data_IF_890955893761
#
_entry.id   IF_890955893761
#
_cell.length_a   1.000
_cell.length_b   1.000
_cell.length_c   1.000
_cell.angle_alpha   90.00
_cell.angle_beta   90.00
_cell.angle_gamma   90.00
#
_symmetry.space_group_name_H-M   'P 1'
#
loop_
_entity.id
_entity.type
_entity.pdbx_description
1 polymer ?
#
# COMPACT_ATOMS: atom_id res chain seq x y z
N UNK A 1 -3.67 -18.77 -37.95
CA UNK A 1 -4.66 -18.20 -38.00
C UNK A 1 -5.34 -18.40 -36.93
N UNK A 2 -6.68 -19.49 -36.39
CA UNK A 2 -7.19 -19.35 -35.42
C UNK A 2 -6.37 -18.89 -33.77
N UNK A 3 -4.97 -19.70 -33.61
CA UNK A 3 -3.94 -19.38 -32.30
C UNK A 3 -3.66 -18.26 -32.46
N UNK A 4 -3.39 -17.66 -33.66
CA UNK A 4 -3.07 -16.21 -33.09
C UNK A 4 -4.14 -14.81 -32.91
N UNK A 5 -5.44 -15.34 -33.15
CA UNK A 5 -6.30 -14.54 -32.93
C UNK A 5 -6.62 -14.49 -31.39
N UNK A 6 -6.78 -16.57 -30.89
CA UNK A 6 -6.96 -16.07 -29.43
C UNK A 6 -5.57 -15.87 -28.61
N UNK A 7 -4.67 -15.66 -28.89
CA UNK A 7 -3.47 -15.34 -28.13
C UNK A 7 -3.12 -13.53 -27.90
N UNK A 8 -3.65 -12.97 -29.27
CA UNK A 8 -3.91 -11.14 -29.19
C UNK A 8 -4.95 -11.31 -28.10
N UNK A 9 -6.56 -12.09 -28.99
CA UNK A 9 -7.15 -11.63 -27.09
C UNK A 9 -7.28 -11.63 -26.35
N UNK A 10 -6.26 -12.68 -25.47
CA UNK A 10 -6.05 -13.13 -24.22
C UNK A 10 -4.87 -11.78 -23.85
N UNK A 11 -4.08 -11.46 -24.96
CA UNK A 11 -3.28 -10.38 -24.38
C UNK A 11 -4.15 -9.28 -24.14
N UNK A 12 -4.80 -8.40 -24.96
CA UNK A 12 -5.66 -7.35 -25.10
C UNK A 12 -6.30 -7.88 -24.01
N UNK A 13 -6.83 -8.18 -23.20
CA UNK A 13 -7.82 -9.07 -22.07
C UNK A 13 -6.83 -8.81 -21.07
N UNK A 14 -5.41 -9.36 -21.25
CA UNK A 14 -4.71 -9.00 -19.59
C UNK A 14 -4.22 -7.87 -19.34
N UNK A 15 -3.85 -6.82 -20.92
CA UNK A 15 -3.87 -5.68 -20.35
C UNK A 15 -4.81 -4.48 -20.31
N UNK A 16 -6.10 -5.20 -20.30
CA UNK A 16 -7.58 -4.04 -20.30
C UNK A 16 -7.59 -4.40 -18.61
N UNK A 17 -7.36 -5.70 -18.42
CA UNK A 17 -7.74 -5.58 -17.11
C UNK A 17 -6.15 -5.26 -16.04
N UNK A 18 -4.63 -5.23 -16.20
CA UNK A 18 -3.77 -4.57 -15.69
C UNK A 18 -4.04 -2.82 -15.45
N UNK A 19 -4.23 -2.12 -16.91
CA UNK A 19 -4.78 -1.28 -16.50
C UNK A 19 -6.04 -0.80 -15.68
N UNK A 20 -7.04 -1.70 -15.68
CA UNK A 20 -7.90 -1.27 -14.93
C UNK A 20 -8.10 -1.48 -13.47
N UNK A 21 -6.71 -2.39 -13.15
CA UNK A 21 -6.32 -3.11 -11.75
C UNK A 21 -5.12 -1.92 -11.26
N UNK A 22 -4.87 -0.61 -11.89
CA UNK A 22 -3.60 0.60 -11.31
C UNK A 22 -4.70 1.93 -10.75
N UNK A 23 -3.64 2.29 -9.74
CA UNK A 23 -4.26 3.81 -9.53
C UNK A 23 -3.88 4.64 -10.82
N UNK A 24 -4.83 5.49 -11.48
CA UNK A 24 -4.31 6.60 -12.43
C UNK A 24 -3.48 7.48 -11.23
N UNK A 25 -2.99 7.99 -10.60
CA UNK A 25 -2.59 9.12 -9.87
C UNK A 25 -0.68 8.36 -9.73
N UNK A 26 -0.85 6.97 -9.13
CA UNK A 26 0.49 6.37 -8.46
C UNK A 26 1.13 5.36 -9.58
N UNK A 27 0.02 4.73 -10.37
CA UNK A 27 0.43 3.90 -10.96
C UNK A 27 0.33 2.25 -10.49
N UNK A 28 0.49 2.35 -8.70
CA UNK A 28 0.34 1.21 -7.76
C UNK A 28 -1.34 0.42 -7.87
N UNK A 29 -1.45 -1.11 -7.41
CA UNK A 29 -2.87 -0.93 -7.36
C UNK A 29 -3.65 -0.34 -6.99
N UNK A 30 -5.00 -0.65 -7.78
CA UNK A 30 -5.86 0.43 -7.24
C UNK A 30 -6.97 -0.65 -6.20
N UNK A 31 -7.82 0.24 -5.75
CA UNK A 31 -8.71 -0.51 -4.41
C UNK A 31 -9.20 -2.05 -5.03
N UNK A 32 -9.68 -2.11 -6.28
CA UNK A 32 -10.22 -2.82 -6.92
C UNK A 32 -9.07 -4.27 -6.98
N UNK A 33 -7.71 -3.75 -7.32
CA UNK A 33 -6.83 -4.87 -7.51
C UNK A 33 -6.48 -5.66 -6.04
N UNK A 34 -6.59 -4.55 -5.23
CA UNK A 34 -6.85 -5.03 -3.50
C UNK A 34 -7.64 -6.06 -2.97
N UNK A 35 -9.11 -5.64 -3.37
CA UNK A 35 -10.33 -6.44 -3.25
C UNK A 35 -9.69 -7.70 -3.90
N UNK A 36 -9.75 -7.87 -5.26
CA UNK A 36 -9.26 -9.10 -5.72
C UNK A 36 -7.86 -9.87 -5.16
N UNK A 37 -7.21 -9.42 -4.46
CA UNK A 37 -5.73 -10.12 -3.77
C UNK A 37 -6.37 -10.67 -2.90
N UNK A 38 -7.57 -10.06 -1.86
CA UNK A 38 -7.81 -10.65 -0.82
C UNK A 38 -9.07 -11.84 -1.42
N UNK A 39 -9.93 -11.45 -2.30
CA UNK A 39 -10.73 -12.54 -2.47
C UNK A 39 -9.85 -13.73 -2.66
N UNK A 40 -8.83 -13.54 -4.00
CA UNK A 40 -7.83 -14.92 -3.78
C UNK A 40 -7.36 -15.77 -2.72
N UNK A 41 -6.81 -14.53 -1.70
CA UNK A 41 -6.38 -15.34 -0.63
C UNK A 41 -7.51 -16.15 0.18
N UNK A 42 -8.45 -15.42 0.34
CA UNK A 42 -9.70 -16.17 1.17
C UNK A 42 -10.19 -17.06 0.27
N UNK A 43 -10.11 -17.71 -0.97
CA UNK A 43 -10.03 -18.31 -2.09
C UNK A 43 -9.21 -20.16 -1.78
N UNK A 44 -7.84 -19.47 -1.17
CA UNK A 44 -6.99 -20.45 -1.22
C UNK A 44 -6.09 -20.28 0.37
N UNK A 45 -7.23 -20.99 1.26
CA UNK A 45 -6.61 -20.92 2.88
C UNK A 45 -5.37 -21.40 3.31
N UNK A 46 -4.80 -22.57 2.46
CA UNK A 46 -2.95 -22.84 2.40
C UNK A 46 -2.35 -21.57 2.08
N UNK A 47 -2.64 -19.95 1.67
CA UNK A 47 -1.21 -19.04 1.37
C UNK A 47 -1.59 -18.07 2.45
N UNK A 48 -2.99 -18.50 3.24
CA UNK A 48 -3.49 -17.51 4.74
C UNK A 48 -2.01 -16.91 5.90
N UNK A 49 -1.57 -18.89 6.46
CA UNK A 49 -0.40 -18.32 7.31
C UNK A 49 0.78 -17.82 7.00
N UNK A 50 0.97 -17.40 5.98
CA UNK A 50 2.09 -16.52 5.37
C UNK A 50 2.08 -15.11 4.71
N UNK A 51 0.68 -14.90 5.44
CA UNK A 51 0.00 -13.89 5.24
C UNK A 51 0.43 -12.24 6.01
N UNK A 52 0.66 -11.00 5.42
CA UNK A 52 0.89 -9.72 6.08
C UNK A 52 0.72 -8.74 5.55
N UNK A 53 0.45 -7.71 6.23
CA UNK A 53 0.27 -6.29 5.70
C UNK A 53 0.59 -5.40 6.43
N UNK A 54 1.20 -4.16 5.40
CA UNK A 54 1.80 -2.96 5.90
C UNK A 54 0.60 -1.86 5.77
N UNK A 55 -0.33 -1.45 6.53
CA UNK A 55 -1.40 -0.56 6.67
C UNK A 55 -0.29 0.76 6.58
N UNK A 56 -0.60 1.83 5.38
CA UNK A 56 0.10 3.21 5.81
C UNK A 56 -0.63 3.99 5.02
N UNK A 57 -1.09 5.44 5.94
CA UNK A 57 -1.39 6.57 6.01
C UNK A 57 -0.49 7.72 5.89
N UNK A 58 -0.97 9.03 4.87
CA UNK A 58 -0.41 10.00 4.76
C UNK A 58 -0.79 10.63 5.95
N UNK A 59 -0.16 11.92 6.31
CA UNK A 59 -0.24 12.38 7.23
C UNK A 59 -0.56 13.77 6.67
N UNK A 60 -1.61 14.66 7.14
CA UNK A 60 -2.30 16.17 6.63
C UNK A 60 -2.93 16.21 5.33
N UNK A 61 -2.75 15.58 4.60
CA UNK A 61 -3.47 15.39 3.12
C UNK A 61 -4.19 16.02 2.87
N UNK A 62 -5.30 16.53 3.43
CA UNK A 62 -6.17 17.30 3.14
C UNK A 62 -6.01 18.77 3.33
N UNK A 63 -4.85 18.99 4.81
CA UNK A 63 -4.02 20.41 4.73
C UNK A 63 -3.27 21.00 3.87
N UNK A 64 -2.93 19.82 3.10
CA UNK A 64 -1.65 20.11 2.02
C UNK A 64 -2.43 20.74 0.96
N UNK A 65 -3.52 20.03 0.91
CA UNK A 65 -4.68 19.84 -0.27
C UNK A 65 -5.53 21.88 -0.15
N UNK A 66 -6.11 22.20 1.27
CA UNK A 66 -6.27 23.32 1.72
C UNK A 66 -5.70 24.66 1.33
N UNK A 67 -3.89 24.57 1.73
CA UNK A 67 -3.16 25.54 1.85
C UNK A 67 -2.46 25.51 0.67
N UNK A 68 -2.16 24.38 -0.26
CA UNK A 68 -1.08 24.55 -1.46
C UNK A 68 -1.73 23.97 -2.26
N UNK A 69 -3.18 23.77 -2.35
CA UNK A 69 -3.74 23.09 -4.06
C UNK A 69 -3.56 21.43 -4.08
N UNK A 70 -4.73 21.17 -4.93
CA UNK A 70 -4.49 19.59 -5.15
C UNK A 70 -3.31 18.96 -6.48
N UNK A 71 -2.96 20.30 -6.83
CA UNK A 71 -1.51 19.77 -7.45
C UNK A 71 -0.44 19.34 -6.59
N UNK A 72 -0.39 20.26 -5.29
CA UNK A 72 0.73 19.64 -4.53
C UNK A 72 0.54 18.45 -3.44
N UNK A 73 -0.40 18.28 -3.36
CA UNK A 73 -1.48 16.86 -2.87
C UNK A 73 -1.25 15.96 -3.80
N UNK A 74 -1.81 16.19 -4.75
CA UNK A 74 -1.38 14.99 -5.24
C UNK A 74 0.38 14.59 -5.89
N UNK A 75 1.36 15.55 -6.06
CA UNK A 75 2.58 15.56 -6.32
C UNK A 75 3.31 14.48 -4.77
N UNK A 76 2.61 14.98 -3.74
CA UNK A 76 2.72 14.61 -2.11
C UNK A 76 2.48 12.73 -2.41
N UNK A 77 1.18 12.58 -3.10
CA UNK A 77 0.28 11.35 -3.14
C UNK A 77 1.78 10.62 -3.52
N UNK A 78 2.11 10.94 -4.74
CA UNK A 78 2.83 10.34 -5.84
C UNK A 78 4.05 9.59 -4.73
N UNK A 79 5.03 11.03 -4.75
CA UNK A 79 5.77 10.66 -3.51
C UNK A 79 6.14 9.90 -2.61
N UNK A 80 4.44 9.52 -1.58
CA UNK A 80 4.90 8.92 -1.31
C UNK A 80 4.45 7.48 -1.40
N UNK A 81 3.85 7.09 -2.93
CA UNK A 81 3.92 6.01 -3.49
C UNK A 81 5.20 5.42 -3.89
N UNK A 82 6.00 6.49 -4.09
CA UNK A 82 7.13 5.87 -4.38
C UNK A 82 8.42 5.58 -3.16
N UNK A 83 8.01 6.29 -2.28
CA UNK A 83 8.90 6.33 -1.24
C UNK A 83 8.24 4.80 -0.50
N UNK A 84 7.28 4.25 -0.39
CA UNK A 84 6.73 2.74 0.05
C UNK A 84 7.35 1.88 -1.11
N UNK A 85 7.67 2.59 -2.42
CA UNK A 85 7.76 1.30 -3.62
C UNK A 85 9.00 1.00 -3.27
N UNK A 86 9.86 1.61 -2.77
CA UNK A 86 11.22 2.19 -2.74
C UNK A 86 11.60 0.85 -1.48
N UNK A 87 10.97 1.40 -0.61
CA UNK A 87 10.95 0.81 0.67
C UNK A 87 11.14 -1.17 0.79
N UNK A 88 10.19 -1.30 -0.20
CA UNK A 88 9.86 -2.87 -0.05
C UNK A 88 9.56 -3.14 -1.49
N UNK A 89 10.86 -3.28 -1.82
CA UNK A 89 10.89 -3.57 -3.61
C UNK A 89 10.15 -4.89 -4.13
N UNK A 90 9.40 -5.05 -4.57
CA UNK A 90 9.05 -6.06 -5.18
C UNK A 90 7.58 -6.54 -4.63
N UNK A 91 7.35 -5.89 -3.50
CA UNK A 91 5.66 -6.32 -2.70
C UNK A 91 4.57 -5.59 -3.06
N UNK A 92 3.57 -6.22 -3.59
CA UNK A 92 2.59 -5.59 -4.32
C UNK A 92 2.21 -4.80 -3.40
N UNK A 93 1.45 -3.48 -4.18
CA UNK A 93 1.15 -1.87 -3.50
C UNK A 93 0.32 -1.20 -3.67
N UNK A 94 -1.10 -1.18 -3.08
CA UNK A 94 -2.12 -0.80 -3.33
C UNK A 94 -2.21 0.70 -2.78
N UNK A 95 -3.25 1.63 -3.88
CA UNK A 95 -3.68 2.61 -2.81
C UNK A 95 -5.49 2.48 -2.99
N UNK A 96 -5.78 2.45 -1.25
CA UNK A 96 -6.89 2.00 -1.30
C UNK A 96 -8.12 2.85 -0.72
N UNK A 97 -7.45 4.03 -0.71
CA UNK A 97 -8.14 4.92 -0.56
C UNK A 97 -7.55 6.90 -0.86
N UNK A 98 -7.81 7.94 -0.74
CA UNK A 98 -7.07 9.25 -0.86
C UNK A 98 -5.68 9.50 0.02
N UNK A 99 -5.47 8.94 0.94
CA UNK A 99 -4.18 8.94 1.84
C UNK A 99 -3.75 7.52 2.03
N UNK A 100 -4.42 6.51 2.12
CA UNK A 100 -4.70 5.20 2.67
C UNK A 100 -3.68 3.85 1.49
N UNK A 101 -2.78 3.50 1.87
CA UNK A 101 -2.17 2.94 0.98
C UNK A 101 -1.83 1.40 2.05
N UNK A 102 -1.79 0.04 0.99
CA UNK A 102 -1.43 -1.48 1.55
C UNK A 102 0.05 -2.04 1.21
N UNK A 103 0.15 -2.65 1.97
CA UNK A 103 1.96 -3.37 1.44
C UNK A 103 1.71 -4.80 1.78
N UNK A 104 1.94 -5.57 0.79
CA UNK A 104 1.43 -6.87 0.84
C UNK A 104 2.62 -7.69 0.88
N UNK A 105 2.97 -7.95 2.45
CA UNK A 105 4.08 -8.34 3.36
C UNK A 105 4.54 -10.02 2.83
N UNK A 106 4.03 -10.89 2.16
CA UNK A 106 3.87 -12.33 1.76
C UNK A 106 5.64 -12.85 1.42
N UNK A 107 6.05 -12.99 2.27
CA UNK A 107 7.09 -14.10 2.20
C UNK A 107 8.21 -13.15 2.71
N UNK A 108 7.77 -12.00 3.63
CA UNK A 108 9.22 -11.53 4.18
C UNK A 108 8.80 -11.76 5.40
N UNK A 109 10.10 -11.27 6.39
CA UNK A 109 10.39 -11.61 7.54
C UNK A 109 10.66 -10.05 8.48
N UNK A 110 9.83 -9.98 9.91
CA UNK A 110 9.68 -9.19 10.34
C UNK A 110 10.96 -7.86 10.11
N UNK A 111 11.68 -9.20 10.33
CA UNK A 111 13.35 -7.78 10.04
C UNK A 111 13.66 -7.09 8.98
N UNK A 112 13.16 -7.30 7.97
CA UNK A 112 13.28 -7.32 6.59
C UNK A 112 11.66 -6.29 6.46
N UNK A 113 10.45 -6.27 7.43
CA UNK A 113 9.86 -4.93 7.40
C UNK A 113 9.83 -3.57 8.19
N UNK A 114 10.92 -3.94 9.29
CA UNK A 114 11.28 -3.58 9.80
C UNK A 114 12.43 -2.52 9.55
N UNK A 115 13.25 -2.69 8.61
CA UNK A 115 14.14 -2.20 8.20
C UNK A 115 13.57 -1.72 6.96
N UNK A 116 12.31 -1.66 6.18
CA UNK A 116 11.73 -1.18 5.11
C UNK A 116 11.22 -0.29 5.77
N UNK A 117 10.66 -0.31 6.99
CA UNK A 117 9.49 0.88 7.86
C UNK A 117 10.93 1.98 8.10
N UNK A 118 11.90 1.86 8.85
CA UNK A 118 12.59 2.33 9.14
C UNK A 118 13.23 3.55 7.85
N UNK A 119 13.31 2.79 6.46
CA UNK A 119 13.92 3.52 4.94
C UNK A 119 12.47 4.44 4.73
N UNK A 120 11.49 4.02 5.17
CA UNK A 120 10.89 5.00 4.31
C UNK A 120 10.40 6.06 4.86
N UNK A 121 10.60 5.99 6.49
CA UNK A 121 10.60 7.12 7.61
C UNK A 121 11.14 8.02 7.69
N UNK A 122 13.03 7.67 7.07
CA UNK A 122 14.17 8.27 6.29
C UNK A 122 13.72 9.45 5.42
N UNK A 123 13.38 8.66 4.07
CA UNK A 123 12.82 8.84 3.01
C UNK A 123 12.08 9.96 3.17
N UNK A 124 10.66 9.68 3.83
CA UNK A 124 9.81 10.66 4.04
C UNK A 124 10.43 11.78 5.17
N UNK A 125 10.94 11.89 5.60
CA UNK A 125 11.82 12.89 6.65
C UNK A 125 12.42 13.60 5.50
N UNK A 126 13.08 12.97 4.46
CA UNK A 126 14.14 14.30 3.45
C UNK A 126 13.29 14.60 2.58
N UNK A 127 12.05 14.33 2.40
CA UNK A 127 11.19 14.64 1.31
C UNK A 127 10.32 15.91 2.35
N UNK A 128 9.87 16.00 3.41
CA UNK A 128 9.34 16.69 4.34
C UNK A 128 10.19 17.88 4.38
N UNK A 129 11.60 17.58 4.30
CA UNK A 129 12.57 18.49 4.96
C UNK A 129 12.98 19.63 3.76
N UNK A 130 12.63 19.17 2.71
CA UNK A 130 12.72 19.89 1.18
C UNK A 130 11.49 20.15 0.82
N UNK A 131 10.43 20.25 1.39
CA UNK A 131 9.21 20.91 1.22
C UNK A 131 8.51 21.87 2.03
N UNK A 132 7.81 22.69 0.95
CA UNK A 132 7.46 23.92 2.33
C UNK A 132 5.87 22.97 3.40
N UNK A 133 5.32 22.08 3.47
CA UNK A 133 4.60 21.21 3.97
C UNK A 133 5.52 19.94 4.86
N UNK A 134 4.64 20.00 6.04
CA UNK A 134 5.51 18.94 7.14
C UNK A 134 4.73 17.49 6.10
N UNK A 135 5.77 16.26 5.45
CA UNK A 135 5.35 14.92 5.15
C UNK A 135 5.44 13.90 6.35
N UNK A 136 4.74 12.80 6.37
CA UNK A 136 4.62 12.10 6.99
C UNK A 136 3.30 10.90 6.48
N UNK A 137 4.34 9.45 6.82
CA UNK A 137 3.18 8.38 6.46
C UNK A 137 3.50 7.69 8.07
N UNK A 138 2.04 7.64 8.47
CA UNK A 138 2.14 6.74 9.53
C UNK A 138 1.97 4.99 9.01
N UNK A 139 2.59 4.55 9.85
CA UNK A 139 2.64 2.64 9.27
C UNK A 139 2.34 1.90 10.59
N UNK A 140 1.49 0.87 10.20
CA UNK A 140 1.50 -0.31 10.88
C UNK A 140 0.97 -1.18 9.96
N UNK A 141 1.96 -2.51 10.80
CA UNK A 141 1.83 -4.18 10.14
C UNK A 141 1.34 -4.89 11.11
N UNK A 142 1.12 -6.02 10.63
CA UNK A 142 0.66 -7.45 11.12
C UNK A 142 1.09 -8.35 10.27
N UNK A 143 1.58 -9.59 10.32
CA UNK A 143 1.65 -10.79 10.09
C UNK A 143 0.14 -11.95 10.12
N UNK A 144 -0.61 -12.66 9.99
CA UNK A 144 -1.31 -13.58 9.87
C UNK A 144 -0.83 -14.51 11.61
N UNK A 145 -1.62 -14.40 12.58
CA UNK A 145 -1.43 -15.65 13.90
C UNK A 145 -2.53 -16.18 13.88
N UNK A 146 -2.75 -17.44 14.21
CA UNK A 146 -3.51 -18.18 14.41
C UNK A 146 -4.06 -18.05 15.98
N UNK A 147 -3.32 -17.68 16.80
CA UNK A 147 -3.34 -17.43 17.78
C UNK A 147 -4.22 -16.29 18.67
N UNK A 148 -4.22 -15.07 17.79
CA UNK A 148 -5.00 -13.75 17.85
C UNK A 148 -6.08 -13.81 16.30
N UNK A 149 -5.88 -14.16 15.55
CA UNK A 149 -6.72 -13.98 13.98
C UNK A 149 -7.46 -15.01 13.65
N UNK A 150 -8.94 -14.77 13.33
CA UNK A 150 -9.98 -15.81 12.80
C UNK A 150 -10.05 -15.70 11.50
N UNK A 151 -9.46 -14.60 10.87
CA UNK A 151 -9.52 -14.09 9.45
C UNK A 151 -8.11 -13.35 8.82
N UNK A 152 -8.13 -13.16 7.61
CA UNK A 152 -7.31 -12.34 6.99
C UNK A 152 -7.77 -10.84 7.97
N UNK A 153 -9.21 -10.48 7.74
CA UNK A 153 -9.89 -8.91 8.40
C UNK A 153 -9.42 -9.24 9.74
N UNK A 154 -9.17 -10.35 10.53
CA UNK A 154 -8.47 -9.83 12.01
C UNK A 154 -6.65 -9.23 11.69
N UNK A 155 -5.79 -9.84 11.07
CA UNK A 155 -4.89 -9.11 10.93
C UNK A 155 -4.80 -7.88 10.43
N UNK A 156 -5.51 -7.76 9.07
CA UNK A 156 -5.73 -5.97 8.72
C UNK A 156 -5.85 -5.16 9.43
N UNK A 157 -7.05 -5.39 10.76
CA UNK A 157 -7.54 -4.79 12.06
C UNK A 157 -6.41 -4.46 12.59
N UNK A 158 -5.56 -5.40 13.10
CA UNK A 158 -4.48 -5.11 13.78
C UNK A 158 -3.47 -4.43 13.17
N UNK A 159 -2.98 -4.68 11.72
CA UNK A 159 -2.46 -3.65 11.09
C UNK A 159 -2.79 -1.76 11.38
N UNK A 160 -4.22 -1.96 11.00
CA UNK A 160 -4.44 -0.64 11.01
C UNK A 160 -4.59 -0.10 12.49
N UNK A 161 -4.66 -0.54 13.41
CA UNK A 161 -4.69 -0.02 14.84
C UNK A 161 -3.28 -0.06 15.23
N UNK A 162 -1.99 -0.60 14.90
CA UNK A 162 -0.92 -0.22 15.12
C UNK A 162 -0.79 1.08 14.27
N UNK A 163 -0.99 1.14 12.65
CA UNK A 163 -0.82 2.25 12.07
C UNK A 163 -1.71 3.89 12.90
N UNK A 164 -2.62 3.30 13.42
CA UNK A 164 -3.68 4.38 14.20
C UNK A 164 -2.49 4.91 15.20
N UNK A 165 -2.47 4.13 16.36
CA UNK A 165 -1.55 4.72 16.94
C UNK A 165 -0.30 5.55 17.21
N UNK A 166 0.24 4.79 15.79
CA UNK A 166 1.77 5.96 15.18
C UNK A 166 0.78 7.08 14.44
N UNK A 167 -0.19 7.04 13.98
CA UNK A 167 -0.79 8.38 13.63
C UNK A 167 -1.01 9.65 14.60
N UNK A 168 -1.19 9.16 15.88
CA UNK A 168 -1.68 10.05 16.83
C UNK A 168 -0.44 10.26 17.78
N UNK A 169 0.54 9.07 17.75
CA UNK A 169 1.91 10.11 18.27
C UNK A 169 2.40 11.13 17.30
N UNK A 170 2.22 11.00 15.31
CA UNK A 170 2.76 11.94 15.03
C UNK A 170 2.38 13.38 15.33
N UNK A 171 0.88 13.09 15.90
CA UNK A 171 0.38 14.55 16.13
C UNK A 171 0.84 14.86 17.33
N UNK A 172 1.56 14.80 18.17
CA UNK A 172 2.06 15.61 19.25
C UNK A 172 3.25 15.69 19.71
#
# INVERSE_FOLDING_TARGET
CVVEDVTDEILETKALKVERDRDGLTGVGNRLAYEHMLQHKNSHPEEIPGSGFLMCDLNDLKGVNDRFGHDKGDEYIRRSADIIREAFPGAPLFRIGGDEFVVQLDGLGQEQVTRGILAMERAVKAYSDGNVFAAGIAAGYAFFDPGKDVSLGSTLARADTYMYRKKHKMKH
#
